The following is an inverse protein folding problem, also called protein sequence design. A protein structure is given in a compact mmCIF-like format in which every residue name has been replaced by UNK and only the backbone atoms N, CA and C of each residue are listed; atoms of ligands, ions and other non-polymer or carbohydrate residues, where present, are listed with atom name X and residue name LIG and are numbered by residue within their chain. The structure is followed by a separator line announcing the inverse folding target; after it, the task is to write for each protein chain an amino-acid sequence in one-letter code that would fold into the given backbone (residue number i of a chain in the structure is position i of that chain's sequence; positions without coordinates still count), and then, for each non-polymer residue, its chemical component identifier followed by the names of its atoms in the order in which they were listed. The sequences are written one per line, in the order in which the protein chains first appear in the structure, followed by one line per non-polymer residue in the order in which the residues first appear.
data_IF_286856493745
#
_entry.id   IF_286856493745
#
_cell.length_a   1.000
_cell.length_b   1.000
_cell.length_c   1.000
_cell.angle_alpha   90.00
_cell.angle_beta   90.00
_cell.angle_gamma   90.00
#
_symmetry.space_group_name_H-M   'P 1'
#
loop_
_entity.id
_entity.type
_entity.pdbx_description
1 polymer ?
#
# COMPACT_ATOMS: atom_id res chain seq x y z
N UNK A 1 -0.48 20.81 8.78
CA UNK A 1 0.53 21.32 8.27
C UNK A 1 0.92 20.99 7.10
N UNK A 2 0.42 22.63 5.83
CA UNK A 2 0.92 22.27 5.01
C UNK A 2 1.93 21.89 4.46
N UNK A 3 2.28 21.30 3.74
CA UNK A 3 3.22 20.33 3.24
C UNK A 3 3.49 21.05 1.82
N UNK A 4 3.18 21.94 1.49
CA UNK A 4 2.74 22.86 -0.13
C UNK A 4 4.38 23.69 0.40
N UNK A 5 5.39 23.51 -0.66
CA UNK A 5 6.56 23.98 -0.58
C UNK A 5 7.74 23.66 0.24
N UNK A 6 7.41 22.08 0.74
CA UNK A 6 8.89 21.51 0.87
C UNK A 6 9.70 20.87 -0.32
N UNK A 7 10.41 21.27 -0.38
CA UNK A 7 11.48 20.90 -1.62
C UNK A 7 11.75 19.47 -1.35
N UNK A 8 11.46 18.26 -2.08
CA UNK A 8 12.03 16.96 -2.32
C UNK A 8 12.88 16.68 -3.04
N UNK A 9 13.92 16.06 -1.87
CA UNK A 9 15.44 15.79 -2.54
C UNK A 9 15.25 14.57 -2.62
N UNK A 10 15.96 14.10 -4.24
CA UNK A 10 16.45 12.52 -4.73
C UNK A 10 17.28 12.54 -4.42
N UNK A 11 17.56 11.64 -3.48
CA UNK A 11 18.33 10.44 -2.97
C UNK A 11 18.93 9.52 -3.95
N UNK A 12 20.24 8.91 -3.91
CA UNK A 12 20.90 7.62 -4.74
C UNK A 12 21.51 6.60 -3.66
N UNK A 13 21.48 5.57 -3.68
CA UNK A 13 21.98 4.29 -3.30
C UNK A 13 22.21 3.27 -3.92
N UNK A 14 23.28 2.30 -4.07
CA UNK A 14 23.97 1.11 -4.25
C UNK A 14 23.55 0.05 -3.60
N UNK A 15 22.71 0.42 -1.94
CA UNK A 15 22.88 -0.38 -1.11
C UNK A 15 21.12 -1.16 -0.89
N UNK A 16 20.70 -2.03 -1.76
CA UNK A 16 19.24 -2.66 -2.27
C UNK A 16 18.96 -2.76 -0.39
N UNK A 17 19.58 -3.37 0.10
CA UNK A 17 19.98 -3.84 1.74
C UNK A 17 19.36 -2.93 2.73
N UNK A 18 19.32 -1.16 2.47
CA UNK A 18 19.21 -0.41 2.90
C UNK A 18 17.02 -0.23 3.03
N UNK A 19 16.77 -1.06 1.88
CA UNK A 19 15.34 -0.60 2.11
C UNK A 19 14.90 -2.27 2.66
N UNK A 20 13.61 -1.62 3.25
CA UNK A 20 12.46 -2.86 3.76
C UNK A 20 11.35 -2.65 2.92
N UNK A 21 10.45 -4.00 2.45
CA UNK A 21 9.27 -4.07 2.11
C UNK A 21 8.62 -4.06 3.08
N UNK A 22 7.30 -3.43 3.10
CA UNK A 22 6.58 -3.17 3.88
C UNK A 22 5.43 -4.62 3.97
N UNK A 23 5.09 -5.43 4.97
CA UNK A 23 4.21 -6.15 4.99
C UNK A 23 2.46 -6.15 4.23
N UNK A 24 2.19 -4.41 3.82
CA UNK A 24 1.21 -5.00 3.14
C UNK A 24 0.91 -4.16 1.40
N UNK A 25 2.56 -4.13 1.35
CA UNK A 25 2.74 -4.09 -0.18
C UNK A 25 2.24 -5.06 -0.98
N UNK A 26 2.17 -4.63 -2.00
CA UNK A 26 1.62 -6.02 -2.62
C UNK A 26 3.12 -6.92 -3.44
N UNK A 27 2.92 -8.29 -3.42
CA UNK A 27 3.73 -8.70 -4.11
C UNK A 27 4.47 -8.44 -5.00
N UNK A 28 6.08 -8.47 -5.70
CA UNK A 28 6.50 -8.63 -6.49
C UNK A 28 6.24 -8.76 -7.66
N UNK A 29 6.03 -8.62 -9.15
CA UNK A 29 5.37 -9.39 -10.27
C UNK A 29 6.55 -8.82 -10.81
N UNK A 30 7.44 -10.73 -11.09
CA UNK A 30 8.28 -10.49 -12.34
C UNK A 30 8.33 -9.77 -13.87
N UNK A 31 7.23 -10.49 -14.19
CA UNK A 31 6.58 -9.61 -15.56
C UNK A 31 6.92 -7.92 -15.52
N UNK A 32 6.22 -7.48 -14.62
CA UNK A 32 6.15 -5.94 -14.59
C UNK A 32 7.45 -5.73 -14.45
N UNK A 33 8.61 -6.15 -12.93
CA UNK A 33 10.12 -5.88 -13.49
C UNK A 33 10.56 -5.77 -14.86
N UNK A 34 10.03 -7.08 -15.45
CA UNK A 34 10.94 -7.30 -16.68
C UNK A 34 10.39 -6.23 -17.43
N UNK A 35 9.22 -5.27 -17.33
CA UNK A 35 8.88 -4.54 -18.30
C UNK A 35 9.70 -3.27 -18.24
N UNK A 36 9.88 -3.18 -16.55
CA UNK A 36 10.50 -1.76 -16.26
C UNK A 36 11.84 -1.76 -16.31
N UNK A 37 12.60 -2.81 -16.29
CA UNK A 37 14.09 -3.16 -16.72
C UNK A 37 14.34 -2.91 -18.59
N UNK A 38 12.96 -3.68 -19.07
CA UNK A 38 13.15 -2.86 -20.88
C UNK A 38 13.00 -1.34 -21.30
N UNK A 39 12.34 -0.95 -20.41
CA UNK A 39 11.93 0.75 -20.44
C UNK A 39 13.23 1.26 -20.03
N UNK A 40 13.95 1.03 -18.76
CA UNK A 40 15.25 1.31 -18.70
C UNK A 40 16.21 0.98 -19.01
N UNK A 41 16.45 0.19 -19.88
CA UNK A 41 17.35 -0.07 -20.94
C UNK A 41 17.24 0.97 -22.06
N UNK A 42 15.61 1.31 -22.36
CA UNK A 42 15.36 2.26 -23.26
C UNK A 42 15.47 3.49 -23.17
N UNK A 43 15.27 4.08 -21.92
CA UNK A 43 15.06 5.33 -21.79
C UNK A 43 16.05 5.88 -20.27
N UNK A 44 16.44 5.42 -19.90
CA UNK A 44 16.94 5.60 -18.60
C UNK A 44 15.82 5.42 -17.51
N UNK A 45 16.40 5.75 -16.13
CA UNK A 45 15.35 5.81 -14.85
C UNK A 45 14.82 7.19 -14.82
N UNK A 46 13.75 7.42 -15.29
CA UNK A 46 12.76 8.33 -15.10
C UNK A 46 11.93 8.86 -13.79
N UNK A 47 12.03 7.51 -12.66
CA UNK A 47 11.39 7.67 -11.82
C UNK A 47 11.91 7.45 -10.97
N UNK A 48 11.30 7.64 -9.58
CA UNK A 48 12.47 7.51 -8.35
C UNK A 48 11.30 6.66 -7.03
N UNK A 49 11.90 6.08 -6.33
CA UNK A 49 11.31 5.46 -5.52
C UNK A 49 10.76 6.12 -4.64
N UNK A 50 9.91 5.96 -3.68
CA UNK A 50 9.43 6.89 -2.52
C UNK A 50 9.58 5.83 -1.51
N UNK A 51 10.17 6.24 -0.33
CA UNK A 51 10.67 5.67 1.16
C UNK A 51 10.38 6.60 2.21
N UNK A 52 10.71 5.82 3.38
CA UNK A 52 10.26 6.94 4.75
C UNK A 52 10.54 5.86 5.37
N UNK A 53 11.65 6.63 6.29
CA UNK A 53 12.27 6.02 7.69
C UNK A 53 11.76 6.29 8.87
N UNK A 54 11.23 4.89 9.45
CA UNK A 54 10.51 4.81 10.33
C UNK A 54 10.83 4.19 11.36
N UNK A 55 10.29 3.93 13.15
CA UNK A 55 9.90 3.32 13.75
C UNK A 55 8.72 2.48 13.95
N UNK A 56 7.87 3.73 13.81
CA UNK A 56 6.51 3.11 14.06
C UNK A 56 5.99 1.70 13.63
N UNK A 57 6.72 1.02 12.77
CA UNK A 57 5.82 -0.78 12.34
C UNK A 57 6.59 -1.61 12.69
N UNK A 58 7.73 -1.40 13.85
CA UNK A 58 8.48 -2.90 13.70
C UNK A 58 9.38 -2.24 15.27
N UNK A 59 9.07 -1.06 15.38
CA UNK A 59 9.80 -0.53 16.85
C UNK A 59 11.20 0.04 16.50
N UNK A 60 11.47 -0.69 15.84
CA UNK A 60 13.14 -0.29 14.87
C UNK A 60 13.09 0.33 13.80
N UNK A 61 13.68 1.46 13.93
CA UNK A 61 14.17 2.07 13.01
C UNK A 61 14.78 1.98 11.52
N UNK A 62 13.81 1.82 10.35
CA UNK A 62 14.10 0.93 8.68
C UNK A 62 13.42 1.88 8.03
N UNK A 63 14.31 2.00 6.80
CA UNK A 63 13.95 2.61 5.68
C UNK A 63 13.00 1.76 4.63
N UNK A 64 11.86 2.04 4.22
CA UNK A 64 10.72 0.98 3.98
C UNK A 64 10.35 1.47 2.60
N UNK A 65 9.82 1.10 1.71
CA UNK A 65 9.34 1.33 0.39
C UNK A 65 7.60 1.68 0.72
N UNK A 66 7.64 2.96 0.47
CA UNK A 66 6.20 3.26 0.14
C UNK A 66 5.17 2.86 -1.38
N UNK A 67 6.01 3.07 -2.54
CA UNK A 67 5.76 3.30 -3.76
C UNK A 67 7.10 3.10 -4.40
N UNK A 68 7.21 2.23 -5.33
CA UNK A 68 8.10 1.44 -6.51
C UNK A 68 8.88 0.33 -6.22
N UNK A 69 8.59 -0.39 -5.57
CA UNK A 69 9.21 -1.49 -4.85
C UNK A 69 9.63 -2.13 -6.59
N UNK A 70 8.71 -2.19 -6.97
CA UNK A 70 9.03 -2.98 -8.87
C UNK A 70 10.30 -2.04 -9.32
N UNK A 71 10.39 -1.04 -9.15
CA UNK A 71 11.70 -0.18 -10.17
C UNK A 71 12.79 -0.56 -9.13
N UNK A 72 12.94 -0.40 -7.98
CA UNK A 72 13.55 -1.05 -7.05
C UNK A 72 14.10 -2.30 -7.67
N UNK A 73 13.60 -2.92 -7.08
CA UNK A 73 13.66 -4.56 -8.05
C UNK A 73 14.27 -4.72 -9.43
N UNK A 74 14.03 -3.79 -10.47
CA UNK A 74 14.28 -3.28 -11.96
C UNK A 74 15.59 -3.64 -11.69
N UNK A 75 16.09 -2.23 -10.67
CA UNK A 75 17.25 -1.59 -10.90
C UNK A 75 18.51 -2.04 -10.15
N UNK A 76 17.87 -3.35 -9.06
CA UNK A 76 18.75 -4.30 -8.56
C UNK A 76 19.54 -4.79 -9.29
N UNK A 77 18.65 -5.79 -9.86
CA UNK A 77 18.84 -6.50 -11.22
C UNK A 77 19.81 -6.07 -12.52
N UNK A 78 19.70 -4.63 -12.72
CA UNK A 78 20.56 -4.07 -13.69
C UNK A 78 21.96 -3.20 -12.88
N UNK A 79 21.55 -3.59 -11.80
CA UNK A 79 23.32 -3.02 -11.16
C UNK A 79 23.28 -1.35 -10.90
N UNK A 80 21.98 -1.24 -11.41
CA UNK A 80 21.68 0.99 -11.19
C UNK A 80 21.80 1.29 -9.55
N UNK A 81 22.16 2.44 -9.33
CA UNK A 81 21.76 2.93 -8.45
C UNK A 81 20.03 3.41 -8.02
N UNK A 82 19.53 3.26 -6.73
CA UNK A 82 18.12 3.79 -6.75
C UNK A 82 18.26 5.16 -6.73
N UNK A 83 17.35 5.58 -7.50
CA UNK A 83 17.28 7.26 -6.83
C UNK A 83 15.64 6.96 -6.05
N UNK A 84 15.85 8.02 -5.05
CA UNK A 84 14.16 7.47 -4.24
C UNK A 84 14.34 9.29 -3.24
N UNK A 85 12.80 9.50 -2.95
CA UNK A 85 12.39 10.34 -2.05
C UNK A 85 12.06 9.84 -1.17
N UNK A 86 12.87 10.59 0.25
CA UNK A 86 12.24 10.36 1.67
C UNK A 86 10.70 11.26 2.00
N UNK A 87 9.79 10.58 2.50
CA UNK A 87 8.80 10.89 2.95
C UNK A 87 8.50 11.01 4.46
N UNK A 88 7.82 12.52 4.60
CA UNK A 88 8.01 12.00 6.58
C UNK A 88 6.38 11.22 6.76
N UNK A 89 6.68 10.23 7.63
CA UNK A 89 4.91 9.58 8.52
C UNK A 89 5.25 9.98 9.89
N UNK A 90 4.04 10.29 10.36
CA UNK A 90 3.79 10.66 11.36
C UNK A 90 2.71 9.56 12.30
N UNK A 91 2.13 8.08 11.47
CA UNK A 91 1.32 7.44 12.18
C UNK A 91 1.32 6.24 11.37
N UNK A 92 0.44 4.74 11.71
CA UNK A 92 0.36 4.32 10.88
C UNK A 92 -0.53 4.41 9.98
N UNK A 93 -1.60 5.26 10.25
CA UNK A 93 -2.86 5.49 9.31
C UNK A 93 -2.45 6.72 7.91
N UNK A 94 -1.18 7.74 8.78
CA UNK A 94 -0.97 8.70 7.88
C UNK A 94 0.02 7.49 6.55
N UNK A 95 0.83 6.90 6.93
CA UNK A 95 1.73 5.67 5.93
C UNK A 95 0.43 4.89 5.14
N UNK A 96 -0.54 4.63 5.64
CA UNK A 96 -1.59 3.74 4.85
C UNK A 96 -2.05 4.90 4.20
N UNK A 97 -2.85 5.67 4.02
CA UNK A 97 -3.39 6.63 3.73
C UNK A 97 -2.13 7.45 2.45
N UNK A 98 -1.11 7.52 3.00
CA UNK A 98 -0.39 8.16 1.35
C UNK A 98 0.21 6.80 0.68
N UNK A 99 0.31 5.56 0.95
CA UNK A 99 0.15 4.36 0.08
C UNK A 99 -0.90 4.37 -0.82
N UNK A 100 -2.39 4.49 -0.10
CA UNK A 100 -3.55 4.35 -1.40
C UNK A 100 -3.59 5.27 -2.13
N UNK A 101 -3.13 6.88 -1.68
CA UNK A 101 -3.18 7.91 -2.71
C UNK A 101 -1.75 7.79 -3.59
N UNK A 102 -0.69 7.77 -3.71
CA UNK A 102 0.39 6.92 -4.50
C UNK A 102 -0.16 5.53 -5.10
N UNK A 103 -0.86 4.86 -4.76
CA UNK A 103 -1.41 3.96 -5.37
C UNK A 103 -2.41 3.68 -6.33
N UNK A 104 -2.91 4.92 -6.36
CA UNK A 104 -4.21 5.18 -6.95
C UNK A 104 -4.10 5.91 -8.14
N UNK A 105 -2.68 6.53 -8.36
CA UNK A 105 -2.05 7.51 -9.22
C UNK A 105 -1.32 6.51 -10.21
N UNK A 106 -1.30 5.14 -10.29
CA UNK A 106 -0.50 3.91 -11.28
C UNK A 106 -0.98 3.23 -11.76
N UNK A 107 -1.69 2.12 -10.69
CA UNK A 107 -2.29 1.23 -10.49
C UNK A 107 -3.64 1.32 -9.50
N UNK A 108 -4.58 1.43 -9.86
CA UNK A 108 -5.97 1.47 -8.31
C UNK A 108 -5.67 -0.10 -7.28
N UNK A 109 -5.65 0.46 -6.52
CA UNK A 109 -6.22 -0.75 -5.47
C UNK A 109 -7.13 -1.57 -5.36
N UNK A 110 -7.13 -2.89 -5.77
CA UNK A 110 -8.66 -3.40 -5.60
C UNK A 110 -8.94 -3.45 -4.21
N UNK A 111 -10.27 -4.10 -3.47
CA UNK A 111 -10.25 -4.02 -2.31
C UNK A 111 -9.89 -4.66 -1.48
N UNK A 112 -9.30 -5.84 -1.61
CA UNK A 112 -8.40 -6.46 -1.24
C UNK A 112 -7.13 -5.53 -0.58
N UNK A 113 -6.38 -4.87 -1.35
CA UNK A 113 -5.55 -4.21 -0.64
C UNK A 113 -5.74 -3.18 -0.31
N UNK A 114 -7.16 -2.65 0.38
CA UNK A 114 -7.38 -1.56 0.90
C UNK A 114 -7.89 -2.57 2.37
N UNK A 115 -8.18 -3.02 1.99
CA UNK A 115 -8.28 -4.12 3.58
C UNK A 115 -7.47 -4.85 4.22
N UNK A 116 -6.18 -5.34 3.35
CA UNK A 116 -5.10 -5.41 3.90
C UNK A 116 -4.05 -4.65 4.76
N UNK A 117 -4.29 -3.27 4.12
CA UNK A 117 -3.65 -2.63 4.66
C UNK A 117 -4.30 -1.99 5.64
N UNK A 118 -5.27 -1.50 5.97
CA UNK A 118 -6.60 -1.08 7.07
C UNK A 118 -6.45 -2.05 8.55
N UNK A 119 -6.53 -3.42 7.97
CA UNK A 119 -6.56 -4.33 9.03
C UNK A 119 -5.53 -4.22 9.96
N UNK A 120 -4.46 -3.57 9.77
CA UNK A 120 -3.05 -3.14 10.93
C UNK A 120 -3.42 -2.68 11.97
N UNK A 121 -4.68 -1.69 11.56
CA UNK A 121 -4.93 -0.48 12.68
C UNK A 121 -6.62 -0.50 12.83
N UNK A 122 -7.24 -1.61 12.16
CA UNK A 122 -8.96 -1.33 12.01
C UNK A 122 -9.15 -3.26 12.67
N UNK A 123 -9.81 -3.07 13.80
CA UNK A 123 -10.27 -4.48 14.13
C UNK A 123 -11.69 -4.74 12.73
N UNK A 124 -12.52 -4.04 12.64
CA UNK A 124 -13.82 -4.25 11.69
C UNK A 124 -12.90 -4.70 10.16
N UNK A 125 -11.72 -4.16 9.56
CA UNK A 125 -10.80 -4.71 8.24
C UNK A 125 -10.29 -6.36 8.55
N UNK A 126 -9.80 -6.40 10.06
CA UNK A 126 -9.78 -7.52 10.17
C UNK A 126 -10.39 -8.52 10.32
N UNK A 127 -11.83 -8.80 11.29
CA UNK A 127 -12.81 -9.76 11.21
C UNK A 127 -13.33 -9.66 9.08
N UNK A 128 -13.24 -8.44 8.86
CA UNK A 128 -13.96 -8.83 7.06
C UNK A 128 -13.00 -9.81 6.26
N UNK A 129 -11.77 -9.76 6.66
CA UNK A 129 -10.14 -10.43 6.12
C UNK A 129 -10.93 -11.58 6.39
N UNK A 130 -10.85 -12.11 7.51
CA UNK A 130 -10.85 -13.51 8.12
C UNK A 130 -12.39 -14.05 7.18
N UNK A 131 -13.47 -13.20 7.23
CA UNK A 131 -14.52 -13.80 6.65
C UNK A 131 -14.27 -14.10 5.30
N UNK A 132 -13.60 -13.14 4.40
CA UNK A 132 -13.43 -13.59 3.16
C UNK A 132 -12.31 -14.21 2.50
N UNK A 133 -11.77 -14.99 3.66
CA UNK A 133 -11.20 -16.31 3.69
C UNK A 133 -11.95 -17.45 4.25
N UNK A 134 -12.69 -17.09 4.63
CA UNK A 134 -13.77 -18.49 5.22
C UNK A 134 -14.53 -18.62 4.03
N UNK A 135 -15.28 -17.41 3.89
CA UNK A 135 -16.55 -18.04 3.03
C UNK A 135 -15.80 -17.65 1.52
N UNK A 136 -16.72 -18.45 0.73
CA UNK A 136 -16.46 -17.79 -0.62
C UNK A 136 -17.75 -16.52 -1.18
N UNK A 137 -17.40 -15.68 -0.96
CA UNK A 137 -18.59 -14.13 -1.25
C UNK A 137 -17.44 -13.63 -1.84
N UNK A 138 -17.87 -12.75 -2.37
CA UNK A 138 -17.13 -11.26 -2.90
C UNK A 138 -17.13 -10.50 -1.80
N UNK A 139 -15.99 -9.39 -1.60
CA UNK A 139 -15.51 -8.96 -0.42
C UNK A 139 -16.33 -7.31 -0.58
N UNK A 140 -17.08 -7.32 -1.46
CA UNK A 140 -18.28 -5.88 -1.90
C UNK A 140 -18.84 -6.19 -0.90
N UNK A 141 -19.17 -7.81 -1.17
CA UNK A 141 -20.99 -8.17 -0.67
C UNK A 141 -20.86 -8.50 0.77
N UNK A 142 -19.89 -9.02 1.21
CA UNK A 142 -19.40 -9.36 2.56
C UNK A 142 -19.35 -8.15 3.22
N UNK A 143 -19.10 -6.97 2.82
CA UNK A 143 -18.92 -5.68 3.10
C UNK A 143 -20.21 -4.92 2.94
N UNK A 144 -21.01 -5.34 2.82
CA UNK A 144 -22.23 -4.79 2.54
C UNK A 144 -23.35 -5.58 3.38
N UNK A 145 -23.22 -6.98 3.74
CA UNK A 145 -23.83 -8.12 4.74
C UNK A 145 -23.35 -7.00 6.00
N UNK A 146 -21.92 -7.07 6.36
CA UNK A 146 -21.32 -6.67 7.43
C UNK A 146 -21.69 -5.41 8.07
N UNK A 147 -21.98 -4.05 7.53
CA UNK A 147 -22.45 -2.69 7.52
C UNK A 147 -23.71 -2.66 7.84
N UNK A 148 -24.63 -3.66 6.40
CA UNK A 148 -26.29 -3.51 6.83
C UNK A 148 -25.92 -2.41 5.79
N UNK A 149 -25.64 -2.51 4.57
CA UNK A 149 -25.71 -1.19 4.05
C UNK A 149 -26.88 -1.73 2.28
N UNK A 150 -27.70 -0.77 2.42
CA UNK A 150 -28.27 -1.51 1.10
C UNK A 150 -27.95 -1.70 -0.59
N UNK A 151 -26.49 -1.72 -0.96
CA UNK A 151 -26.21 -1.78 -2.09
C UNK A 151 -24.52 -2.14 -2.26
N UNK A 152 -24.09 -3.01 -2.54
CA UNK A 152 -22.23 -3.08 -2.55
C UNK A 152 -21.96 -1.66 -3.08
N UNK A 153 -22.52 -0.77 -3.87
CA UNK A 153 -21.52 0.69 -4.20
C UNK A 153 -21.66 1.21 -3.16
N UNK A 154 -22.23 1.36 -2.03
CA UNK A 154 -22.16 2.29 -0.51
C UNK A 154 -21.18 1.26 0.05
N UNK A 155 -20.72 0.20 0.06
CA UNK A 155 -20.13 -0.57 0.97
C UNK A 155 -18.72 -0.57 0.62
N UNK A 156 -18.32 0.00 -0.52
CA UNK A 156 -16.87 -0.45 -1.07
C UNK A 156 -16.48 1.30 -1.16
N UNK A 157 -16.95 2.24 -0.10
CA UNK A 157 -16.41 3.46 -0.71
C UNK A 157 -15.60 3.35 0.95
N UNK A 158 -16.76 3.06 2.18
CA UNK A 158 -16.04 3.18 3.42
C UNK A 158 -15.04 2.00 3.38
N UNK A 159 -14.37 1.54 2.57
CA UNK A 159 -13.36 0.08 2.76
C UNK A 159 -12.76 0.89 2.10
N UNK A 160 -12.08 1.74 1.22
CA UNK A 160 -11.56 2.94 0.39
C UNK A 160 -10.91 3.68 1.26
N UNK A 161 -11.84 4.43 2.08
CA UNK A 161 -11.68 5.42 3.23
C UNK A 161 -11.00 5.37 4.40
N UNK A 162 -10.85 3.99 4.75
CA UNK A 162 -10.62 3.77 6.22
C UNK A 162 -11.78 3.80 7.50
N UNK A 163 -12.77 3.95 6.60
CA UNK A 163 -14.01 4.04 7.96
C UNK A 163 -15.38 3.27 7.40
N UNK A 164 -14.67 1.62 7.19
CA UNK A 164 -15.73 0.98 7.32
C UNK A 164 -15.95 -0.03 8.72
N UNK A 165 -17.24 0.08 8.87
CA UNK A 165 -17.54 -0.55 10.48
C UNK A 165 -18.44 -1.54 10.35
N UNK A 166 -17.93 -2.49 11.34
CA UNK A 166 -19.57 -3.37 11.31
C UNK A 166 -20.54 -3.32 11.99
N UNK A 167 -22.00 -2.66 11.55
CA UNK A 167 -22.92 -2.39 12.09
C UNK A 167 -24.12 -3.58 12.00
N UNK A 168 -23.88 -4.37 11.34
CA UNK A 168 -24.75 -5.39 11.44
C UNK A 168 -24.95 -6.74 12.67
N UNK A 169 -25.30 -6.59 13.60
CA UNK A 169 -25.39 -6.93 14.33
C UNK A 169 -25.20 -8.43 14.41
N UNK A 170 -26.19 -9.38 13.32
CA UNK A 170 -26.41 -11.02 12.54
C UNK A 170 -24.36 -10.72 12.17
N UNK A 171 -24.14 -9.99 11.84
CA UNK A 171 -22.74 -10.29 11.33
C UNK A 171 -21.81 -10.60 12.01
N UNK A 172 -21.83 -10.73 13.69
CA UNK A 172 -20.88 -11.11 14.73
C UNK A 172 -21.14 -12.71 14.93
N UNK A 173 -22.20 -13.36 14.12
CA UNK A 173 -22.52 -14.62 14.63
C UNK A 173 -21.70 -15.66 13.15
N UNK A 174 -21.54 -14.86 12.08
CA UNK A 174 -20.92 -15.09 10.92
C UNK A 174 -19.11 -15.82 11.45
#
# INVERSE_FOLDING_TARGET
MNMIGKELKVKHTNSYSKFSILPMNRGVDSRHVQKMITSIRKMGVIRCVIACTTNIIEGEEKTYIIDGQHLATALEREGQPIPYIEIAITSEEDLIEKMAYLNNSSKSWDLMNYINAWKMIRPDYMKLFKWKNMYDIEISMLACIASNMPSIRFGTQPIKNGTFEISNPKAEDM
#
